data_IF_730661967443
#
_entry.id   IF_730661967443
#
_cell.length_a   1.000
_cell.length_b   1.000
_cell.length_c   1.000
_cell.angle_alpha   90.00
_cell.angle_beta   90.00
_cell.angle_gamma   90.00
#
_symmetry.space_group_name_H-M   'P 1'
#
loop_
_entity.id
_entity.type
_entity.pdbx_description
1 polymer ?
#
# COMPACT_ATOMS: atom_id res chain seq x y z
N UNK A 1 2.71 -15.69 21.82
CA UNK A 1 1.53 -14.57 21.23
C UNK A 1 0.59 -14.80 20.83
N UNK A 2 -1.07 -14.56 21.29
CA UNK A 2 -2.07 -14.87 21.11
C UNK A 2 -2.94 -13.84 20.01
N UNK A 3 -2.15 -14.30 19.18
CA UNK A 3 -2.70 -13.64 17.90
C UNK A 3 -3.75 -14.38 17.16
N UNK A 4 -4.51 -13.65 17.11
CA UNK A 4 -5.90 -14.43 16.31
C UNK A 4 -5.45 -13.91 14.65
N UNK A 5 -5.49 -15.60 14.34
CA UNK A 5 -5.54 -15.20 12.12
C UNK A 5 -7.31 -15.06 11.68
N UNK A 6 -7.21 -13.60 11.36
CA UNK A 6 -8.62 -13.27 10.99
C UNK A 6 -8.05 -13.47 8.91
N UNK A 7 -9.01 -14.63 8.66
CA UNK A 7 -9.64 -14.83 6.90
C UNK A 7 -10.37 -14.41 6.30
N UNK A 8 -10.31 -13.54 5.19
CA UNK A 8 -10.83 -12.88 4.31
C UNK A 8 -11.47 -14.23 3.19
N UNK A 9 -12.49 -14.44 3.00
CA UNK A 9 -13.50 -15.28 1.77
C UNK A 9 -12.87 -14.47 0.30
N UNK A 10 -13.09 -15.25 0.13
CA UNK A 10 -12.76 -15.01 -1.42
C UNK A 10 -13.91 -14.69 -2.14
N UNK A 11 -13.17 -13.19 -2.57
CA UNK A 11 -14.64 -12.63 -3.46
C UNK A 11 -14.85 -11.49 -2.32
N UNK A 12 -14.87 -11.29 -0.94
CA UNK A 12 -15.69 -10.64 0.04
C UNK A 12 -13.90 -9.57 0.68
N UNK A 13 -14.19 -8.72 -0.52
CA UNK A 13 -13.27 -7.44 0.49
C UNK A 13 -13.57 -6.75 1.78
N UNK A 14 -14.77 -7.37 2.48
CA UNK A 14 -15.08 -6.64 3.97
C UNK A 14 -14.43 -6.23 4.75
N UNK A 15 -13.14 -7.36 4.80
CA UNK A 15 -12.00 -7.11 5.71
C UNK A 15 -10.68 -6.67 5.03
N UNK A 16 -10.29 -7.21 3.83
CA UNK A 16 -9.31 -6.78 3.59
C UNK A 16 -9.38 -5.54 2.07
N UNK A 17 -10.42 -4.63 2.54
CA UNK A 17 -10.60 -3.66 1.40
C UNK A 17 -9.69 -2.17 1.58
N UNK A 18 -8.78 -1.77 2.77
CA UNK A 18 -8.06 -0.94 2.74
C UNK A 18 -7.00 -1.49 2.76
N UNK A 19 -6.30 -2.59 2.92
CA UNK A 19 -5.52 -3.80 2.23
C UNK A 19 -5.17 -3.50 0.82
N UNK A 20 -6.46 -3.67 -0.02
CA UNK A 20 -6.22 -3.95 -1.27
C UNK A 20 -6.20 -1.72 -1.77
N UNK A 21 -6.88 -1.01 -1.33
CA UNK A 21 -6.63 -0.12 -1.84
C UNK A 21 -4.99 0.82 -1.38
N UNK A 22 -4.51 0.17 -0.24
CA UNK A 22 -2.85 0.75 -0.71
C UNK A 22 -2.30 -0.44 -1.22
N UNK A 23 -2.67 -1.16 -1.42
CA UNK A 23 -1.92 -2.38 -2.86
C UNK A 23 -1.96 -1.76 -4.22
N UNK A 24 -3.41 -1.70 -4.36
CA UNK A 24 -3.77 -0.74 -5.67
C UNK A 24 -2.70 0.15 -5.86
N UNK A 25 -2.50 1.39 -4.84
CA UNK A 25 -1.80 2.54 -4.70
C UNK A 25 -0.15 2.47 -5.02
N UNK A 26 0.26 1.56 -4.27
CA UNK A 26 1.67 1.39 -4.31
C UNK A 26 2.39 0.56 -5.41
N UNK A 27 1.17 -0.21 -6.18
CA UNK A 27 1.32 -1.07 -7.33
C UNK A 27 1.05 0.10 -8.53
N UNK A 28 0.85 0.88 -8.50
CA UNK A 28 0.37 2.23 -9.43
C UNK A 28 1.96 2.97 -9.00
N UNK A 29 2.17 2.96 -7.94
CA UNK A 29 3.58 3.85 -7.95
C UNK A 29 4.29 3.75 -8.54
N UNK A 30 5.35 1.79 -8.09
CA UNK A 30 5.75 1.43 -8.83
C UNK A 30 5.78 1.11 -10.15
N UNK A 31 4.66 1.04 -10.60
CA UNK A 31 4.31 0.93 -12.04
C UNK A 31 5.14 2.18 -12.72
N UNK A 32 5.38 3.38 -12.16
CA UNK A 32 5.61 4.62 -12.97
C UNK A 32 7.01 4.79 -12.54
N UNK A 33 7.75 4.40 -11.64
CA UNK A 33 8.87 4.53 -11.14
C UNK A 33 9.83 3.09 -12.08
N UNK A 34 9.23 1.71 -12.12
CA UNK A 34 9.88 1.06 -12.98
C UNK A 34 9.87 0.79 -14.38
N UNK A 35 8.63 1.67 -15.50
CA UNK A 35 8.43 1.80 -16.27
C UNK A 35 8.63 0.89 -17.24
N UNK A 36 9.63 0.58 -18.37
CA UNK A 36 10.54 -0.56 -18.70
C UNK A 36 11.46 -1.77 -18.10
N UNK A 37 12.05 -1.21 -16.59
CA UNK A 37 12.54 -2.67 -15.56
C UNK A 37 11.64 -3.27 -14.78
N UNK A 38 10.85 -3.72 -14.78
CA UNK A 38 10.13 -4.53 -13.89
C UNK A 38 11.28 -5.00 -12.75
N UNK A 39 12.13 -5.62 -13.18
CA UNK A 39 13.33 -6.30 -12.30
C UNK A 39 13.76 -5.59 -10.99
N UNK A 40 14.00 -4.92 -11.29
CA UNK A 40 14.35 -3.88 -9.92
C UNK A 40 13.16 -3.44 -9.17
N UNK A 41 12.35 -3.72 -9.21
CA UNK A 41 10.93 -3.69 -8.35
C UNK A 41 11.51 -3.31 -6.61
N UNK A 42 12.14 -4.44 -6.53
CA UNK A 42 12.60 -4.35 -4.77
C UNK A 42 13.52 -3.29 -4.63
N UNK A 43 14.47 -2.86 -5.13
CA UNK A 43 14.94 -1.28 -4.95
C UNK A 43 14.48 -0.59 -4.80
N UNK A 44 13.31 -0.37 -5.45
CA UNK A 44 12.11 0.67 -5.63
C UNK A 44 11.25 1.09 -3.96
N UNK A 45 11.18 -0.47 -3.99
CA UNK A 45 10.03 -0.81 -2.76
C UNK A 45 10.16 0.49 -1.71
N UNK A 46 11.44 0.23 -0.84
CA UNK A 46 11.52 1.74 -0.07
C UNK A 46 11.21 2.84 0.14
N UNK A 47 11.49 3.37 -1.38
CA UNK A 47 11.03 4.58 -2.11
C UNK A 47 9.55 5.18 -2.50
N UNK A 48 9.10 3.82 -2.91
CA UNK A 48 7.59 3.94 -2.30
C UNK A 48 6.95 4.68 -1.52
N UNK A 49 7.12 3.11 -0.59
CA UNK A 49 6.83 3.16 0.93
C UNK A 49 6.91 4.61 1.18
N UNK A 50 7.98 5.16 1.16
CA UNK A 50 8.11 6.28 1.95
C UNK A 50 7.15 7.90 1.31
N UNK A 51 7.02 7.28 0.07
CA UNK A 51 6.41 8.52 -0.64
C UNK A 51 4.65 8.19 -0.52
N UNK A 52 4.56 7.25 -0.15
CA UNK A 52 2.74 6.68 0.17
C UNK A 52 2.61 7.10 1.97
N UNK A 53 3.63 6.89 2.36
CA UNK A 53 3.23 7.26 3.79
C UNK A 53 3.67 8.73 3.85
N UNK A 54 4.37 9.62 3.09
CA UNK A 54 4.29 11.11 3.42
C UNK A 54 3.04 12.10 2.75
N UNK A 55 2.73 11.24 1.49
CA UNK A 55 1.77 11.83 0.81
C UNK A 55 0.21 11.85 1.83
N UNK A 56 0.01 13.28 2.04
CA UNK A 56 -1.23 13.91 2.70
C UNK A 56 -2.32 13.26 1.08
N UNK A 57 -3.43 12.30 2.36
CA UNK A 57 -4.51 11.42 1.61
C UNK A 57 -5.97 13.14 1.58
N UNK A 58 -6.32 12.75 0.95
CA UNK A 58 -7.85 14.17 0.22
C UNK A 58 -8.88 13.80 1.13
N UNK A 59 -9.00 12.39 1.93
CA UNK A 59 -10.09 12.14 2.27
C UNK A 59 -9.75 12.16 4.17
N UNK A 60 -8.90 12.38 4.50
CA UNK A 60 -8.00 12.28 5.95
C UNK A 60 -7.46 13.73 6.17
N UNK A 61 -7.24 14.32 5.19
CA UNK A 61 -6.00 15.72 5.29
C UNK A 61 -5.03 15.11 6.06
N UNK A 62 -4.42 14.56 6.47
CA UNK A 62 -3.33 13.85 7.10
C UNK A 62 -2.63 12.83 5.49
N UNK A 63 -1.17 12.58 6.29
CA UNK A 63 -0.34 11.24 5.58
C UNK A 63 -0.51 10.20 6.65
N UNK A 64 -0.61 8.95 6.22
CA UNK A 64 -0.55 7.82 6.60
C UNK A 64 0.75 7.62 7.93
N UNK A 65 1.28 8.54 7.48
CA UNK A 65 2.52 8.39 8.70
C UNK A 65 2.61 9.56 10.18
N UNK A 66 1.39 10.50 9.87
CA UNK A 66 0.70 11.71 10.84
C UNK A 66 -0.25 10.41 11.58
N UNK A 67 -0.80 9.44 11.36
CA UNK A 67 -1.89 8.64 12.25
C UNK A 67 -1.64 7.84 12.53
N UNK A 68 -0.33 6.98 12.04
CA UNK A 68 0.11 5.94 13.40
C UNK A 68 0.94 6.15 14.69
#
# INVERSE_FOLDING_TARGET
LGTQLLFCTTFHPQIDGQTEVVNRSISTLLRVILKNNKKSWDEHLTNVEFAYNRVVHKTTNLSPFEVV
#
